data_IF_889573997836
#
_entry.id   IF_889573997836
#
_cell.length_a   1.000
_cell.length_b   1.000
_cell.length_c   1.000
_cell.angle_alpha   90.00
_cell.angle_beta   90.00
_cell.angle_gamma   90.00
#
_symmetry.space_group_name_H-M   'P 1'
#
loop_
_entity.id
_entity.type
_entity.pdbx_description
1 polymer ?
#
# COMPACT_ATOMS: atom_id res chain seq x y z
N UNK A 1 20.21 -29.05 8.88
CA UNK A 1 20.61 -27.45 8.27
C UNK A 1 19.54 -26.68 7.43
N UNK A 2 19.19 -25.63 7.71
CA UNK A 2 18.25 -24.33 7.19
C UNK A 2 19.01 -24.07 5.14
N UNK A 3 17.64 -24.46 4.87
CA UNK A 3 17.75 -24.43 3.54
C UNK A 3 18.51 -22.54 3.22
N UNK A 4 19.02 -22.73 2.30
CA UNK A 4 20.21 -21.19 1.89
C UNK A 4 19.05 -20.59 0.54
N UNK A 5 19.06 -18.78 0.72
CA UNK A 5 18.24 -18.21 -0.28
C UNK A 5 18.65 -18.64 -1.42
N UNK A 6 20.15 -18.76 -1.75
CA UNK A 6 20.41 -19.27 -3.48
C UNK A 6 19.71 -20.65 -3.56
N UNK A 7 19.85 -21.57 -2.88
CA UNK A 7 19.26 -23.01 -2.88
C UNK A 7 17.38 -23.04 -3.38
N UNK A 8 17.05 -21.96 -2.39
CA UNK A 8 15.70 -21.89 -2.87
C UNK A 8 15.08 -20.82 -4.10
N UNK A 9 16.14 -20.03 -4.54
CA UNK A 9 16.02 -19.48 -5.84
C UNK A 9 16.14 -20.30 -6.82
N UNK A 10 17.28 -20.91 -7.09
CA UNK A 10 17.29 -22.26 -8.23
C UNK A 10 16.40 -23.21 -8.44
N UNK A 11 16.05 -23.48 -6.95
CA UNK A 11 14.40 -23.85 -7.12
C UNK A 11 13.12 -23.26 -7.65
N UNK A 12 13.06 -22.36 -7.49
CA UNK A 12 11.76 -21.11 -7.92
C UNK A 12 12.33 -21.08 -9.35
N UNK A 13 13.50 -21.08 -10.09
CA UNK A 13 14.05 -20.89 -11.48
C UNK A 13 13.90 -22.20 -12.07
N UNK A 14 13.73 -23.44 -11.63
CA UNK A 14 13.37 -24.15 -11.92
C UNK A 14 12.18 -24.94 -12.27
N UNK A 15 11.37 -23.97 -11.32
CA UNK A 15 9.92 -24.18 -11.16
C UNK A 15 9.43 -25.71 -9.84
N UNK A 16 10.51 -25.84 -8.94
CA UNK A 16 10.60 -27.25 -8.42
C UNK A 16 10.38 -26.41 -7.17
N UNK A 17 10.32 -25.01 -6.80
CA UNK A 17 9.72 -24.92 -5.21
C UNK A 17 8.74 -24.99 -4.52
N UNK A 18 8.57 -25.63 -3.48
CA UNK A 18 7.29 -25.87 -2.87
C UNK A 18 7.05 -24.25 -2.14
N UNK A 19 5.90 -23.92 -2.72
CA UNK A 19 5.55 -22.43 -2.32
C UNK A 19 3.81 -22.33 -1.36
N UNK A 20 3.70 -22.16 -0.52
CA UNK A 20 2.58 -22.83 0.27
C UNK A 20 1.78 -20.65 1.03
N UNK A 21 0.99 -21.00 1.28
CA UNK A 21 0.26 -19.78 1.68
C UNK A 21 0.43 -19.78 3.12
N UNK A 22 0.47 -18.42 4.03
CA UNK A 22 0.54 -18.62 5.53
C UNK A 22 -0.71 -19.30 6.41
N UNK A 23 -1.79 -19.98 5.74
CA UNK A 23 -2.95 -20.45 6.08
C UNK A 23 -2.79 -21.92 6.01
N UNK A 24 -2.02 -22.12 4.70
CA UNK A 24 -1.38 -23.70 4.26
C UNK A 24 -0.99 -24.01 5.44
N UNK A 25 0.16 -23.50 5.45
CA UNK A 25 1.73 -24.04 6.46
C UNK A 25 1.16 -24.36 7.55
N UNK A 26 0.04 -24.02 8.82
CA UNK A 26 -0.67 -23.92 9.73
C UNK A 26 -1.02 -25.45 9.70
N UNK A 27 -1.46 -26.05 9.22
CA UNK A 27 -2.05 -27.39 8.75
C UNK A 27 -1.27 -28.54 8.51
N UNK A 28 -0.09 -28.23 7.82
CA UNK A 28 0.86 -28.86 7.08
C UNK A 28 1.84 -29.13 8.74
N UNK A 29 2.33 -28.14 9.41
CA UNK A 29 2.86 -28.42 10.88
C UNK A 29 2.45 -29.10 11.60
N UNK A 30 0.80 -28.60 11.82
CA UNK A 30 -0.07 -30.12 12.73
C UNK A 30 0.14 -31.32 12.33
N UNK A 31 0.08 -31.50 11.16
CA UNK A 31 0.58 -32.81 10.33
C UNK A 31 1.94 -33.61 10.55
N UNK A 32 2.10 -32.97 9.85
CA UNK A 32 4.04 -33.11 10.11
C UNK A 32 4.74 -33.01 11.04
N UNK A 33 4.50 -32.17 12.12
CA UNK A 33 5.58 -31.24 12.74
C UNK A 33 6.42 -30.10 12.19
N UNK A 34 6.85 -29.08 12.91
CA UNK A 34 7.65 -28.19 12.12
C UNK A 34 8.70 -28.64 11.53
N UNK A 35 9.87 -29.40 12.45
CA UNK A 35 11.06 -29.53 11.77
C UNK A 35 10.79 -30.56 10.19
N UNK A 36 9.52 -30.86 9.77
CA UNK A 36 9.37 -32.30 8.42
C UNK A 36 8.95 -31.08 7.63
N UNK A 37 7.79 -29.99 8.13
CA UNK A 37 7.89 -28.74 7.49
C UNK A 37 8.51 -27.70 7.22
N UNK A 38 9.28 -27.56 7.62
CA UNK A 38 10.53 -26.69 7.05
C UNK A 38 11.74 -27.73 6.13
N UNK A 39 11.31 -28.53 6.26
CA UNK A 39 12.51 -29.48 5.26
C UNK A 39 11.92 -29.54 3.74
N UNK A 40 10.29 -29.24 3.59
CA UNK A 40 9.53 -29.49 2.61
C UNK A 40 9.04 -28.47 1.82
N UNK A 41 8.75 -27.52 2.66
CA UNK A 41 8.61 -25.75 2.04
C UNK A 41 9.47 -25.26 1.86
N UNK A 42 9.41 -24.57 0.39
CA UNK A 42 10.67 -24.01 0.34
C UNK A 42 10.31 -22.22 0.33
N UNK A 43 9.04 -22.06 0.34
CA UNK A 43 8.34 -20.34 1.07
C UNK A 43 7.31 -20.61 1.34
N UNK A 44 6.79 -19.87 2.48
CA UNK A 44 5.65 -19.52 2.63
C UNK A 44 5.03 -17.99 2.11
N UNK A 45 4.24 -18.07 1.24
CA UNK A 45 3.45 -16.61 1.10
C UNK A 45 2.80 -16.11 2.24
N UNK A 46 3.56 -14.71 2.63
CA UNK A 46 2.65 -14.23 3.40
C UNK A 46 2.39 -12.96 2.55
N UNK A 47 0.83 -12.68 3.20
CA UNK A 47 -0.03 -11.19 2.36
C UNK A 47 -0.73 -10.41 3.64
N UNK A 48 -0.56 -9.50 4.04
CA UNK A 48 -1.55 -8.71 4.68
C UNK A 48 -1.98 -7.71 4.09
N UNK A 49 -3.32 -8.19 3.88
CA UNK A 49 -4.27 -6.88 3.72
C UNK A 49 -5.21 -6.10 5.16
N UNK A 50 -4.03 -5.29 5.32
CA UNK A 50 -4.03 -4.22 6.25
C UNK A 50 -3.45 -2.85 5.63
N UNK A 51 -4.01 -1.99 6.05
CA UNK A 51 -3.32 -0.46 5.66
C UNK A 51 -2.27 -0.58 6.21
N UNK A 52 -1.26 -0.52 5.09
CA UNK A 52 0.52 -0.85 5.25
C UNK A 52 0.88 0.94 6.20
N UNK A 53 1.11 0.42 6.88
CA UNK A 53 1.66 2.25 7.61
C UNK A 53 2.84 2.65 7.29
N UNK A 54 2.71 4.10 6.92
CA UNK A 54 3.31 4.28 6.24
C UNK A 54 3.16 4.54 4.54
N UNK A 55 2.36 4.03 3.88
CA UNK A 55 2.20 4.57 2.54
C UNK A 55 1.82 5.58 1.82
N UNK A 56 1.47 5.72 0.61
CA UNK A 56 1.65 6.89 0.00
C UNK A 56 1.89 7.51 -1.49
N UNK A 57 1.50 8.09 -1.95
CA UNK A 57 2.04 8.81 -3.25
C UNK A 57 2.06 9.94 -3.39
N UNK A 58 3.62 10.71 -4.11
CA UNK A 58 4.12 11.79 -3.96
C UNK A 58 4.06 11.91 -5.82
N UNK A 59 3.13 13.51 -5.49
CA UNK A 59 3.03 14.10 -7.23
C UNK A 59 4.12 14.92 -7.33
N UNK A 60 3.98 15.45 -8.86
CA UNK A 60 5.11 16.60 -9.53
C UNK A 60 4.21 16.76 -10.35
N UNK A 61 3.00 17.91 -10.46
CA UNK A 61 2.11 18.38 -11.54
C UNK A 61 2.63 19.07 -12.36
N UNK A 62 4.15 19.39 -12.73
CA UNK A 62 4.60 20.60 -13.25
C UNK A 62 3.85 22.17 -13.01
N UNK A 63 4.75 22.76 -14.13
CA UNK A 63 4.59 24.40 -13.68
C UNK A 63 3.39 24.61 -14.93
N UNK A 64 2.02 25.38 -13.94
CA UNK A 64 1.25 25.89 -15.60
C UNK A 64 2.06 27.57 -15.73
N UNK A 65 1.28 27.92 -16.68
CA UNK A 65 1.53 29.20 -16.97
C UNK A 65 1.03 30.22 -17.34
N UNK A 66 0.47 31.58 -16.16
CA UNK A 66 1.60 31.53 -15.02
C UNK A 66 2.18 30.38 -14.37
N UNK A 67 3.34 30.68 -13.63
CA UNK A 67 4.11 29.42 -12.61
C UNK A 67 2.72 29.94 -11.13
N UNK A 68 2.12 28.30 -10.81
CA UNK A 68 1.68 28.05 -9.55
C UNK A 68 2.76 28.05 -8.18
N UNK A 69 2.21 27.68 -7.25
CA UNK A 69 2.94 27.37 -5.81
C UNK A 69 2.24 26.90 -5.10
N UNK A 70 1.89 25.47 -5.40
CA UNK A 70 1.54 25.00 -4.44
C UNK A 70 1.77 24.73 -2.83
N UNK A 71 2.97 24.52 -2.62
CA UNK A 71 3.86 24.09 -1.20
C UNK A 71 3.27 25.42 -0.60
N UNK A 72 2.91 26.69 -0.82
CA UNK A 72 2.36 27.57 0.20
C UNK A 72 0.81 27.48 0.73
N UNK A 73 0.17 26.56 -0.17
CA UNK A 73 -1.76 26.31 0.98
C UNK A 73 -1.70 24.81 0.91
N UNK A 74 -3.31 24.91 0.39
CA UNK A 74 -3.78 23.28 0.83
C UNK A 74 -3.49 23.11 -0.46
N UNK A 75 -3.80 21.54 -0.54
CA UNK A 75 -3.90 20.76 -2.07
C UNK A 75 -5.02 19.29 -1.43
N UNK A 76 -6.12 19.31 -2.35
CA UNK A 76 -6.82 18.00 -2.07
C UNK A 76 -7.00 17.54 -3.40
N UNK A 77 -7.35 16.03 -3.17
CA UNK A 77 -7.65 15.04 -4.64
C UNK A 77 -8.99 14.71 -4.13
N UNK A 78 -10.33 14.89 -5.17
CA UNK A 78 -11.04 14.46 -4.74
C UNK A 78 -11.30 14.88 -3.18
N UNK A 79 -11.43 15.68 -2.22
CA UNK A 79 -11.83 16.48 -1.39
C UNK A 79 -10.62 15.67 -0.08
N UNK A 80 -10.07 14.62 -0.78
CA UNK A 80 -8.87 14.02 0.17
C UNK A 80 -7.72 15.09 0.41
N UNK A 81 -7.59 15.40 1.69
CA UNK A 81 -6.11 16.53 1.64
C UNK A 81 -5.08 15.95 1.54
N UNK A 82 -4.05 16.42 0.73
CA UNK A 82 -2.95 16.30 0.80
C UNK A 82 -1.56 16.62 1.18
N UNK A 83 -0.83 16.63 1.59
CA UNK A 83 0.53 16.99 2.13
C UNK A 83 1.43 18.42 1.47
N UNK A 84 1.39 19.69 1.05
CA UNK A 84 2.37 20.17 0.66
C UNK A 84 3.28 20.70 1.35
N UNK A 85 4.57 21.84 0.81
CA UNK A 85 5.27 22.43 1.26
C UNK A 85 6.79 21.17 0.86
N UNK A 86 6.95 20.19 0.06
CA UNK A 86 7.52 19.89 -0.32
C UNK A 86 8.75 20.43 -1.53
N UNK A 87 7.82 20.96 -2.62
CA UNK A 87 8.46 21.56 -3.13
C UNK A 87 7.79 23.19 -3.22
N UNK A 88 7.72 23.11 -5.05
CA UNK A 88 7.05 24.00 -5.72
C UNK A 88 5.55 23.55 -6.24
N UNK A 89 5.59 22.57 -6.33
CA UNK A 89 4.11 21.94 -7.18
C UNK A 89 3.92 20.48 -6.88
N UNK A 90 4.44 20.16 -5.72
CA UNK A 90 4.76 18.80 -5.23
C UNK A 90 4.05 19.10 -4.25
N UNK A 91 3.29 17.67 -3.95
CA UNK A 91 2.57 17.38 -2.77
C UNK A 91 2.26 15.72 -2.75
N UNK A 92 2.08 15.12 -1.07
CA UNK A 92 2.24 14.03 -0.93
C UNK A 92 0.95 13.14 -0.45
N UNK A 93 -0.24 12.40 -1.22
CA UNK A 93 -0.85 12.14 -0.58
C UNK A 93 -0.67 10.89 0.59
N UNK A 94 -0.76 10.53 1.44
CA UNK A 94 -1.28 9.49 2.40
C UNK A 94 -2.36 8.83 1.92
N UNK A 95 -2.21 7.21 2.70
CA UNK A 95 -3.05 6.06 1.37
C UNK A 95 -4.10 6.21 2.91
N UNK A 96 -3.79 6.57 3.98
CA UNK A 96 -5.16 6.63 5.38
C UNK A 96 -5.29 7.91 5.21
N UNK A 97 -4.82 9.38 4.42
CA UNK A 97 -5.57 10.46 4.05
C UNK A 97 -7.02 10.52 4.14
N UNK A 98 -8.17 11.12 4.78
CA UNK A 98 -9.43 11.21 5.03
C UNK A 98 -9.83 12.34 4.90
N UNK A 99 -11.09 12.58 4.11
CA UNK A 99 -11.83 14.10 4.06
C UNK A 99 -11.68 15.07 5.18
N UNK A 100 -11.84 16.22 5.28
CA UNK A 100 -11.61 16.88 7.04
C UNK A 100 -13.13 16.73 7.10
N UNK A 101 -14.24 16.50 6.83
CA UNK A 101 -15.61 16.12 7.34
C UNK A 101 -15.93 14.52 7.72
N UNK A 102 -15.19 14.08 7.58
CA UNK A 102 -15.09 12.69 8.02
C UNK A 102 -15.74 12.11 8.95
N UNK A 103 -16.47 11.61 9.37
CA UNK A 103 -17.08 11.55 11.00
C UNK A 103 -15.88 10.53 11.67
N UNK A 104 -14.85 9.71 11.04
CA UNK A 104 -13.94 9.18 11.95
C UNK A 104 -14.67 8.03 12.65
N UNK A 105 -14.12 7.99 13.69
CA UNK A 105 -14.87 7.04 14.74
C UNK A 105 -15.87 8.02 15.95
N UNK A 106 -16.14 8.91 15.50
CA UNK A 106 -17.13 9.68 16.29
C UNK A 106 -18.15 8.50 16.71
N UNK A 107 -18.88 7.96 15.43
CA UNK A 107 -19.49 7.01 15.43
C UNK A 107 -18.98 5.54 15.70
N UNK A 108 -19.05 4.95 16.38
CA UNK A 108 -17.68 3.66 16.14
C UNK A 108 -18.94 2.07 15.60
N UNK A 109 -18.46 1.31 15.00
CA UNK A 109 -16.80 2.20 13.99
C UNK A 109 -17.31 2.90 12.97
N UNK A 110 -16.76 3.62 12.84
CA UNK A 110 -16.43 4.11 11.76
C UNK A 110 -16.57 3.66 10.39
N UNK A 111 -17.35 4.42 9.61
CA UNK A 111 -17.05 3.10 7.59
C UNK A 111 -15.87 3.91 7.15
N UNK A 112 -15.21 4.88 7.42
CA UNK A 112 -14.08 5.53 6.52
C UNK A 112 -14.28 4.85 4.99
N UNK A 113 -15.49 5.68 4.39
CA UNK A 113 -15.92 5.84 2.79
C UNK A 113 -15.18 5.77 2.29
N UNK A 114 -14.22 6.30 2.03
CA UNK A 114 -13.76 7.38 0.82
C UNK A 114 -11.81 8.17 1.71
N UNK A 115 -10.82 7.23 0.91
CA UNK A 115 -9.54 8.12 1.69
C UNK A 115 -8.77 8.65 0.73
N UNK A 116 -7.19 8.37 1.04
CA UNK A 116 -5.95 7.85 -0.12
C UNK A 116 -5.80 6.95 -0.40
N UNK A 117 -6.15 6.08 0.17
CA UNK A 117 -6.09 4.70 -0.54
C UNK A 117 -7.13 4.34 -1.93
N UNK A 118 -8.54 5.26 -1.55
CA UNK A 118 -9.47 4.94 -2.66
C UNK A 118 -8.98 5.86 -4.30
N UNK A 119 -8.23 6.79 -3.57
CA UNK A 119 -7.53 7.95 -4.48
C UNK A 119 -6.68 7.42 -5.53
N UNK A 120 -5.47 6.80 -4.64
CA UNK A 120 -4.65 6.21 -4.95
C UNK A 120 -4.92 4.90 -6.24
N UNK A 121 -6.07 4.36 -5.68
CA UNK A 121 -6.20 3.30 -6.48
C UNK A 121 -7.26 3.66 -7.64
N UNK A 122 -7.73 4.79 -7.59
CA UNK A 122 -8.45 5.53 -9.00
C UNK A 122 -7.62 5.74 -9.94
N UNK A 123 -6.43 6.67 -9.32
CA UNK A 123 -5.50 6.99 -10.30
C UNK A 123 -4.85 5.91 -11.02
N UNK A 124 -4.04 4.52 -10.38
CA UNK A 124 -3.92 3.54 -10.73
C UNK A 124 -4.93 2.92 -12.30
N UNK A 125 -5.66 3.12 -11.61
CA UNK A 125 -7.20 2.16 -12.80
C UNK A 125 -7.16 3.14 -13.93
N UNK A 126 -6.51 4.32 -14.21
CA UNK A 126 -6.63 5.52 -15.22
C UNK A 126 -8.01 6.01 -15.11
N UNK A 127 -8.45 6.38 -14.16
CA UNK A 127 -9.52 7.64 -13.45
C UNK A 127 -9.08 8.53 -13.67
N UNK A 128 -9.94 9.76 -13.78
CA UNK A 128 -9.06 11.18 -13.68
C UNK A 128 -9.99 11.89 -11.92
N UNK A 129 -9.06 12.26 -11.39
CA UNK A 129 -9.37 12.95 -10.03
C UNK A 129 -9.36 14.59 -10.28
N UNK A 130 -9.86 15.10 -9.17
CA UNK A 130 -10.22 16.48 -9.02
C UNK A 130 -9.03 16.98 -7.96
N UNK A 131 -8.18 17.56 -8.93
CA UNK A 131 -7.69 18.44 -7.65
C UNK A 131 -7.42 19.88 -7.73
N UNK A 132 -7.68 19.82 -6.48
CA UNK A 132 -8.08 21.67 -5.81
C UNK A 132 -6.76 21.83 -5.38
N UNK A 133 -6.09 23.58 -5.46
CA UNK A 133 -4.98 23.82 -4.60
C UNK A 133 -5.49 25.28 -4.61
N UNK A 134 -5.10 26.03 -3.65
CA UNK A 134 -5.36 27.47 -3.45
C UNK A 134 -3.66 27.69 -2.93
#
# INVERSE_FOLDING_TARGET
>A
MAKTIAEINEKIKKGQAVVVTAEEIIGIAKKKGISQAAKEVDVVTTGTFGPMCSSGAYFNVGHTKPRIKLGGGKVYLNDVPAYTGLAAVDFFLGVTALPDDDPKNRMHPGEFLYGGGHVIEELVAGKDVKLVAT
#
